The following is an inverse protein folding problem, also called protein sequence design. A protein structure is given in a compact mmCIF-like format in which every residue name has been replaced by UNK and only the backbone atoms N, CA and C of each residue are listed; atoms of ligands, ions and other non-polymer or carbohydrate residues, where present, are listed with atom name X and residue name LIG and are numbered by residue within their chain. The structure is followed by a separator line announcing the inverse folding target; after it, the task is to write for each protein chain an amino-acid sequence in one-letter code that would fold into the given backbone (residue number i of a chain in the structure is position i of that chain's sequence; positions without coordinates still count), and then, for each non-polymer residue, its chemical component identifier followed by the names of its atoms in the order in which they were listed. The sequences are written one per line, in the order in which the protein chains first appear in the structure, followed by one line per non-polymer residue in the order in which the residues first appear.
data_IF_230084345311
#
_entry.id   IF_230084345311
#
_cell.length_a   1.000
_cell.length_b   1.000
_cell.length_c   1.000
_cell.angle_alpha   90.00
_cell.angle_beta   90.00
_cell.angle_gamma   90.00
#
_symmetry.space_group_name_H-M   'P 1'
#
loop_
_entity.id
_entity.type
_entity.pdbx_description
1 polymer ?
#
# COMPACT_ATOMS: atom_id res chain seq x y z
N UNK A 1 46.14 -3.16 76.55
CA UNK A 1 45.67 -1.68 76.48
C UNK A 1 45.31 -1.43 74.78
N UNK A 2 44.19 -1.24 74.97
CA UNK A 2 43.09 -0.75 73.96
C UNK A 2 44.07 0.18 72.69
N UNK A 3 43.88 0.41 71.16
CA UNK A 3 42.21 0.46 70.68
C UNK A 3 42.62 0.34 68.87
N UNK A 4 42.05 -0.50 68.38
CA UNK A 4 41.10 -0.39 67.36
C UNK A 4 40.59 0.46 66.68
N UNK A 5 40.63 0.64 65.06
CA UNK A 5 39.87 1.10 64.45
C UNK A 5 40.56 0.46 62.64
N UNK A 6 39.67 -0.18 62.27
CA UNK A 6 38.55 -0.34 61.23
C UNK A 6 38.19 0.15 60.12
N UNK A 7 38.36 -0.33 58.82
CA UNK A 7 37.52 0.28 58.00
C UNK A 7 37.64 -0.90 56.60
N UNK A 8 36.83 -1.92 56.07
CA UNK A 8 35.75 -1.58 56.01
C UNK A 8 35.87 -2.20 54.25
N UNK A 9 35.05 -3.41 54.38
CA UNK A 9 34.87 -4.24 52.63
C UNK A 9 34.72 -3.21 51.86
N UNK A 10 35.02 -3.52 50.16
CA UNK A 10 34.43 -3.37 49.05
C UNK A 10 34.68 -4.69 48.14
N UNK A 11 33.66 -5.45 48.66
CA UNK A 11 33.78 -6.15 47.59
C UNK A 11 32.68 -5.62 46.53
N UNK A 12 33.60 -5.09 45.18
CA UNK A 12 32.65 -4.54 44.44
C UNK A 12 32.29 -5.81 43.71
N UNK A 13 31.40 -6.86 44.05
CA UNK A 13 29.69 -7.16 43.37
C UNK A 13 29.47 -6.41 42.34
N UNK A 14 30.55 -6.64 41.00
CA UNK A 14 29.54 -5.62 39.57
C UNK A 14 28.92 -6.61 39.20
N UNK A 15 27.30 -6.27 39.44
CA UNK A 15 26.31 -7.16 38.73
C UNK A 15 26.47 -6.94 37.17
N UNK A 16 27.58 -6.92 36.71
CA UNK A 16 26.93 -7.60 34.97
C UNK A 16 25.76 -7.87 35.00
N UNK A 17 24.45 -6.79 35.19
CA UNK A 17 23.57 -7.71 34.44
C UNK A 17 23.14 -7.86 33.47
N UNK A 18 22.94 -9.09 33.38
CA UNK A 18 23.54 -9.79 31.28
C UNK A 18 22.28 -8.50 30.96
N UNK A 19 22.42 -7.66 29.91
CA UNK A 19 21.39 -7.22 29.56
C UNK A 19 20.33 -8.42 28.38
N UNK A 20 19.45 -8.58 29.19
CA UNK A 20 18.49 -9.91 28.89
C UNK A 20 18.39 -9.36 27.29
N UNK A 21 18.80 -10.42 26.54
CA UNK A 21 18.85 -9.95 25.05
C UNK A 21 17.35 -10.56 24.19
N UNK A 22 16.49 -9.90 24.06
CA UNK A 22 15.29 -10.14 23.83
C UNK A 22 14.94 -10.52 22.41
N UNK A 23 14.47 -11.22 21.64
CA UNK A 23 14.52 -11.62 20.70
C UNK A 23 12.82 -12.15 19.95
N UNK A 24 12.72 -11.69 18.47
CA UNK A 24 10.92 -11.94 17.89
C UNK A 24 11.16 -13.02 16.72
N UNK A 25 10.28 -13.20 16.50
CA UNK A 25 10.15 -13.87 15.27
C UNK A 25 9.39 -13.21 13.91
N UNK A 26 9.81 -12.93 12.88
CA UNK A 26 8.77 -12.42 12.01
C UNK A 26 7.22 -12.82 11.91
N UNK A 27 6.22 -11.84 12.45
CA UNK A 27 5.04 -12.14 11.83
C UNK A 27 4.45 -12.12 9.92
N UNK A 28 4.15 -13.44 9.61
CA UNK A 28 3.53 -13.35 8.76
C UNK A 28 2.52 -12.41 7.86
N UNK A 29 2.37 -11.46 7.32
CA UNK A 29 0.99 -11.13 6.82
C UNK A 29 0.81 -11.21 5.69
N UNK A 30 -0.43 -11.21 4.95
CA UNK A 30 -0.65 -10.70 3.42
C UNK A 30 -1.32 -9.19 3.45
N UNK A 31 0.01 -8.75 2.52
CA UNK A 31 -0.50 -7.38 1.95
C UNK A 31 -0.82 -7.08 0.56
N UNK A 32 -1.56 -6.61 0.25
CA UNK A 32 -2.10 -6.33 -1.03
C UNK A 32 -0.94 -4.94 -1.14
N UNK A 33 -0.30 -4.94 -2.58
CA UNK A 33 0.54 -4.20 -3.37
C UNK A 33 -0.47 -3.76 -4.22
N UNK A 34 -0.49 -1.94 -4.01
CA UNK A 34 -1.44 -1.31 -5.10
C UNK A 34 -0.34 -0.39 -5.38
N UNK A 35 -1.03 -0.40 -6.85
CA UNK A 35 -0.42 1.21 -7.49
C UNK A 35 -1.52 2.31 -7.66
N UNK A 36 -1.36 3.53 -7.14
CA UNK A 36 -2.18 4.97 -7.04
C UNK A 36 -1.78 6.25 -7.93
N UNK A 37 -3.11 6.03 -8.82
CA UNK A 37 -2.62 7.08 -9.84
C UNK A 37 -3.35 8.42 -9.81
N UNK A 38 -3.52 9.21 -10.77
CA UNK A 38 -4.70 10.08 -10.65
C UNK A 38 -5.44 10.21 -12.13
N UNK A 39 -6.79 10.07 -12.32
CA UNK A 39 -7.71 10.45 -13.17
C UNK A 39 -8.25 11.27 -13.41
N UNK A 40 -9.42 11.62 -14.56
CA UNK A 40 -10.49 12.51 -14.47
C UNK A 40 -11.63 11.48 -14.59
N UNK A 41 -12.68 12.05 -14.20
CA UNK A 41 -14.25 11.22 -14.31
C UNK A 41 -14.68 11.81 -15.82
N UNK A 42 -14.58 10.41 -16.42
CA UNK A 42 -15.44 10.71 -17.78
C UNK A 42 -16.70 10.46 -18.11
N UNK A 43 -17.69 11.36 -18.87
CA UNK A 43 -18.85 11.15 -18.76
C UNK A 43 -19.76 10.24 -20.08
N UNK A 44 -20.21 9.04 -20.11
CA UNK A 44 -20.79 8.22 -21.53
C UNK A 44 -22.33 8.52 -22.03
N UNK A 45 -22.34 8.93 -23.00
CA UNK A 45 -23.78 8.53 -23.62
C UNK A 45 -24.29 7.10 -23.59
N UNK A 46 -25.42 6.48 -22.66
CA UNK A 46 -25.81 5.33 -22.70
C UNK A 46 -26.37 4.58 -23.98
N UNK A 47 -26.29 5.44 -25.08
CA UNK A 47 -26.67 4.36 -26.23
C UNK A 47 -25.51 3.80 -26.91
N UNK A 48 -24.52 3.50 -26.08
CA UNK A 48 -23.28 2.79 -26.49
C UNK A 48 -23.33 1.22 -25.83
N UNK A 49 -23.77 0.52 -24.97
CA UNK A 49 -22.96 -0.41 -24.19
C UNK A 49 -23.95 -1.09 -24.05
N UNK A 50 -23.48 -2.78 -24.75
CA UNK A 50 -23.48 -4.15 -24.92
C UNK A 50 -23.55 -4.61 -23.22
N UNK A 51 -24.83 -5.07 -23.08
CA UNK A 51 -25.11 -5.65 -21.77
C UNK A 51 -23.75 -6.57 -20.97
N UNK A 52 -23.61 -5.34 -20.13
CA UNK A 52 -22.39 -5.61 -18.85
C UNK A 52 -23.02 -7.01 -17.96
N UNK A 53 -22.95 -8.06 -17.73
CA UNK A 53 -23.33 -9.22 -16.98
C UNK A 53 -22.71 -7.87 -15.47
N UNK A 54 -23.86 -8.13 -14.17
CA UNK A 54 -23.99 -7.60 -13.11
C UNK A 54 -22.97 -8.38 -12.46
N UNK A 55 -21.80 -7.34 -11.29
CA UNK A 55 -20.82 -8.28 -10.58
C UNK A 55 -21.58 -8.66 -9.21
N UNK A 56 -21.18 -9.86 -8.66
CA UNK A 56 -21.49 -10.53 -7.48
C UNK A 56 -21.07 -9.82 -5.92
N UNK A 57 -20.83 -8.82 -5.80
CA UNK A 57 -20.87 -8.38 -4.13
C UNK A 57 -19.76 -8.68 -3.28
N UNK A 58 -18.93 -8.98 -2.87
CA UNK A 58 -18.57 -9.31 -1.42
C UNK A 58 -17.92 -8.69 -0.71
N UNK A 59 -17.97 -7.77 0.80
CA UNK A 59 -17.14 -7.10 1.52
C UNK A 59 -15.99 -7.50 2.03
N UNK A 60 -14.74 -6.29 1.39
CA UNK A 60 -13.83 -6.15 2.02
C UNK A 60 -13.60 -4.55 3.01
N UNK A 61 -12.82 -4.97 4.31
CA UNK A 61 -12.66 -4.04 5.18
C UNK A 61 -11.67 -3.19 4.85
N UNK A 62 -11.59 -2.35 5.13
CA UNK A 62 -10.50 -0.80 5.60
C UNK A 62 -8.82 -0.87 6.59
N UNK A 63 -7.92 -0.02 5.77
CA UNK A 63 -7.23 0.68 5.84
C UNK A 63 -6.12 1.72 5.77
N UNK A 64 -5.68 2.48 6.38
CA UNK A 64 -5.54 3.98 6.46
C UNK A 64 -3.97 4.32 6.00
N UNK A 65 -3.64 5.90 5.88
CA UNK A 65 -2.17 6.94 5.58
C UNK A 65 -0.74 6.58 4.48
N UNK A 66 -0.63 7.90 4.23
CA UNK A 66 -0.56 9.03 4.71
C UNK A 66 -0.49 9.87 3.10
N UNK A 67 -0.17 11.17 3.03
CA UNK A 67 0.00 12.08 1.79
C UNK A 67 0.89 13.22 2.16
N UNK A 68 1.41 13.38 0.64
CA UNK A 68 2.30 15.13 0.74
C UNK A 68 1.81 15.81 0.24
N UNK A 69 1.83 17.26 -0.13
CA UNK A 69 0.79 18.23 -0.35
C UNK A 69 2.00 18.55 -2.06
N UNK A 70 0.96 18.20 -2.90
CA UNK A 70 1.24 19.30 -4.11
C UNK A 70 0.20 20.32 -5.09
N UNK A 71 -0.02 21.55 -5.43
CA UNK A 71 -0.44 22.45 -5.89
C UNK A 71 -0.92 22.41 -7.40
N UNK A 72 -1.96 21.83 -7.30
CA UNK A 72 -2.77 21.50 -8.82
C UNK A 72 -2.47 22.64 -9.58
N UNK A 73 -2.21 22.95 -10.80
CA UNK A 73 -2.49 24.22 -11.83
C UNK A 73 -4.20 24.45 -11.98
N UNK A 74 -4.17 25.70 -12.47
CA UNK A 74 -5.72 26.19 -12.54
C UNK A 74 -6.16 26.40 -13.78
N UNK A 75 -7.42 25.57 -14.29
CA UNK A 75 -7.77 25.52 -14.89
C UNK A 75 -9.19 26.34 -15.16
N UNK A 76 -9.83 27.08 -16.21
CA UNK A 76 -11.30 27.90 -16.33
C UNK A 76 -12.95 27.22 -15.65
N UNK A 77 -13.39 27.98 -15.35
CA UNK A 77 -14.63 27.76 -14.59
C UNK A 77 -15.76 28.18 -15.68
N UNK A 78 -16.18 26.79 -16.42
CA UNK A 78 -17.14 26.81 -17.11
C UNK A 78 -18.44 27.05 -16.41
N UNK A 79 -19.21 28.13 -17.02
CA UNK A 79 -20.99 28.34 -16.57
C UNK A 79 -21.82 28.07 -17.40
N UNK A 80 -22.67 26.91 -16.82
CA UNK A 80 -24.38 26.54 -16.99
C UNK A 80 -25.64 26.71 -15.88
N UNK A 81 -26.67 26.94 -15.87
CA UNK A 81 -27.63 26.47 -15.00
C UNK A 81 -28.54 25.50 -14.88
N UNK A 82 -29.44 25.47 -14.52
CA UNK A 82 -29.70 24.14 -14.67
C UNK A 82 -31.26 23.71 -15.65
N UNK A 83 -31.16 22.93 -16.32
CA UNK A 83 -32.03 22.43 -17.25
C UNK A 83 -32.81 20.81 -17.00
N UNK A 84 -34.16 20.86 -16.32
CA UNK A 84 -34.74 19.61 -15.68
C UNK A 84 -35.64 18.89 -17.08
N UNK A 85 -34.96 17.89 -17.82
CA UNK A 85 -35.02 16.93 -18.45
C UNK A 85 -34.67 15.39 -17.55
N UNK A 86 -35.38 14.76 -18.10
CA UNK A 86 -34.95 13.66 -17.67
C UNK A 86 -33.82 12.65 -18.38
N UNK A 87 -32.94 13.22 -17.91
CA UNK A 87 -31.60 12.53 -18.44
C UNK A 87 -31.32 11.30 -18.69
N UNK A 88 -30.30 10.57 -19.48
CA UNK A 88 -30.30 9.47 -19.64
C UNK A 88 -28.99 9.36 -17.94
N UNK A 89 -28.92 8.00 -17.60
CA UNK A 89 -28.19 7.77 -16.68
C UNK A 89 -27.18 8.01 -17.51
N UNK A 90 -26.52 8.60 -17.08
CA UNK A 90 -24.59 8.87 -17.68
C UNK A 90 -24.22 8.09 -16.78
N UNK A 91 -23.71 7.51 -17.49
CA UNK A 91 -22.37 6.12 -16.72
C UNK A 91 -21.30 7.17 -16.48
N UNK A 92 -20.71 7.01 -15.57
CA UNK A 92 -19.42 7.53 -15.46
C UNK A 92 -18.13 6.26 -15.34
N UNK A 93 -17.35 7.03 -16.24
CA UNK A 93 -16.18 5.94 -16.52
C UNK A 93 -14.96 6.83 -16.43
N UNK A 94 -13.72 6.01 -15.81
CA UNK A 94 -12.22 6.25 -15.68
C UNK A 94 -11.56 6.09 -16.38
N UNK A 95 -10.59 6.77 -17.18
CA UNK A 95 -8.91 6.15 -18.22
C UNK A 95 -8.30 6.19 -17.37
N UNK A 96 -7.24 5.47 -17.26
CA UNK A 96 -6.31 5.62 -16.19
C UNK A 96 -4.88 4.78 -16.45
N UNK A 97 -3.75 5.15 -16.13
CA UNK A 97 -2.71 4.50 -16.93
C UNK A 97 -1.67 3.88 -15.84
N UNK A 98 -1.42 2.69 -15.98
CA UNK A 98 -0.41 1.89 -15.27
C UNK A 98 1.28 1.52 -15.69
N UNK A 99 2.50 1.68 -15.25
CA UNK A 99 3.55 1.14 -15.66
C UNK A 99 3.58 -0.01 -16.36
N UNK A 100 3.93 -0.43 -17.58
CA UNK A 100 3.89 -1.42 -18.40
C UNK A 100 4.35 -2.80 -17.49
N UNK A 101 5.60 -2.21 -16.52
CA UNK A 101 5.79 -4.01 -15.51
C UNK A 101 5.24 -4.45 -14.76
N UNK A 102 3.41 -3.88 -14.80
CA UNK A 102 2.96 -4.54 -14.18
C UNK A 102 1.56 -5.15 -15.14
N UNK A 103 2.00 -4.80 -16.55
CA UNK A 103 0.79 -5.60 -17.51
C UNK A 103 0.52 -6.70 -17.60
N UNK A 104 1.88 -7.92 -17.19
CA UNK A 104 1.44 -9.24 -17.60
C UNK A 104 0.38 -9.83 -16.10
N UNK A 105 0.87 -9.10 -14.85
CA UNK A 105 0.63 -9.59 -13.70
C UNK A 105 -1.51 -9.06 -13.77
N UNK A 106 -1.29 -7.21 -14.24
CA UNK A 106 -2.63 -7.22 -14.39
C UNK A 106 -3.83 -7.86 -15.19
N UNK A 107 -3.31 -7.95 -16.88
CA UNK A 107 -3.98 -9.10 -17.51
C UNK A 107 -4.64 -10.07 -16.82
N UNK A 108 -3.50 -11.10 -15.97
CA UNK A 108 -3.98 -12.30 -15.68
C UNK A 108 -4.70 -12.20 -14.69
N UNK A 109 -4.68 -10.99 -13.48
CA UNK A 109 -5.76 -10.87 -12.90
C UNK A 109 -6.94 -10.57 -13.20
N UNK A 110 -7.41 -9.53 -14.47
CA UNK A 110 -8.00 -9.34 -15.25
C UNK A 110 -8.61 -10.17 -16.04
N UNK A 111 -8.04 -11.51 -17.20
CA UNK A 111 -8.47 -12.84 -17.28
C UNK A 111 -9.37 -13.33 -15.99
N UNK A 112 -8.95 -13.59 -15.05
CA UNK A 112 -9.16 -14.23 -13.76
C UNK A 112 -10.44 -13.50 -12.88
N UNK A 113 -10.79 -12.52 -13.74
CA UNK A 113 -11.78 -11.57 -12.75
C UNK A 113 -11.75 -11.35 -11.50
N UNK A 114 -10.13 -11.52 -11.42
CA UNK A 114 -9.74 -11.11 -9.46
C UNK A 114 -9.00 -9.61 -9.58
N UNK A 115 -9.31 -8.60 -10.38
CA UNK A 115 -8.50 -7.37 -10.71
C UNK A 115 -9.32 -6.75 -9.82
N UNK A 116 -9.02 -6.03 -8.57
CA UNK A 116 -9.31 -5.24 -8.03
C UNK A 116 -9.05 -3.72 -8.02
N UNK A 117 -9.79 -2.60 -8.44
CA UNK A 117 -9.39 -1.08 -8.44
C UNK A 117 -11.06 -0.29 -7.80
N UNK A 118 -9.95 0.63 -7.02
CA UNK A 118 -11.00 1.49 -6.29
C UNK A 118 -10.73 2.85 -6.66
N UNK A 119 -11.72 3.48 -6.95
CA UNK A 119 -11.78 4.87 -7.40
C UNK A 119 -11.85 5.97 -6.55
N UNK A 120 -11.31 7.33 -5.75
CA UNK A 120 -11.41 7.79 -4.36
C UNK A 120 -11.38 9.56 -4.89
N UNK A 121 -12.12 10.65 -4.07
CA UNK A 121 -11.77 12.13 -4.34
C UNK A 121 -10.92 12.33 -2.70
N UNK A 122 -9.82 12.90 -3.49
CA UNK A 122 -8.82 13.27 -2.38
C UNK A 122 -9.24 14.36 -1.28
N UNK A 123 -10.14 14.85 -1.38
CA UNK A 123 -10.67 16.18 -0.65
C UNK A 123 -11.78 15.93 0.37
N UNK A 124 -12.45 15.21 0.21
CA UNK A 124 -14.26 14.95 0.44
C UNK A 124 -14.71 13.83 1.39
N UNK A 125 -14.25 12.81 0.65
CA UNK A 125 -14.47 11.49 1.46
C UNK A 125 -13.24 10.23 1.75
N UNK A 126 -13.45 9.74 2.86
CA UNK A 126 -12.94 8.44 3.13
C UNK A 126 -13.56 6.88 2.36
N UNK A 127 -14.27 7.09 1.32
CA UNK A 127 -15.26 6.62 0.53
C UNK A 127 -14.68 6.07 -0.91
N UNK A 128 -14.23 4.52 -0.47
CA UNK A 128 -13.78 4.44 -2.09
C UNK A 128 -15.01 3.35 -2.67
N UNK A 129 -15.06 3.69 -4.17
CA UNK A 129 -15.55 3.24 -4.90
C UNK A 129 -15.01 2.38 -6.00
N UNK A 130 -15.44 0.63 -5.69
CA UNK A 130 -14.96 -0.29 -6.45
C UNK A 130 -15.63 0.08 -7.71
N UNK A 131 -13.96 0.23 -8.84
CA UNK A 131 -14.67 -0.03 -10.42
C UNK A 131 -14.72 -0.86 -10.75
N UNK A 132 -15.40 -1.13 -11.87
CA UNK A 132 -15.11 -2.48 -12.24
C UNK A 132 -14.88 -2.17 -13.81
N UNK A 133 -13.28 -2.97 -14.21
CA UNK A 133 -12.67 -2.51 -15.17
C UNK A 133 -12.80 -3.28 -16.56
N UNK A 134 -13.00 -2.76 -17.51
CA UNK A 134 -14.14 -3.41 -18.48
C UNK A 134 -12.89 -3.22 -19.66
N UNK A 135 -11.75 -3.19 -19.86
CA UNK A 135 -11.36 -2.84 -21.08
C UNK A 135 -9.53 -2.86 -20.31
N UNK A 136 -8.74 -3.48 -20.92
CA UNK A 136 -7.20 -2.81 -20.36
C UNK A 136 -6.76 -3.23 -22.18
N UNK A 137 -6.04 -1.81 -22.12
CA UNK A 137 -5.25 -1.82 -23.60
C UNK A 137 -4.02 -2.43 -23.55
N UNK A 138 -3.71 -3.13 -24.28
CA UNK A 138 -2.17 -4.22 -24.33
C UNK A 138 -1.24 -3.40 -24.78
N UNK A 139 -1.28 -2.29 -25.55
CA UNK A 139 -0.80 -1.27 -26.52
C UNK A 139 -0.05 -0.41 -25.31
N UNK A 140 1.57 -0.60 -25.16
CA UNK A 140 2.06 0.14 -24.63
C UNK A 140 2.31 1.51 -25.39
N UNK A 141 2.18 2.65 -24.74
CA UNK A 141 3.00 3.96 -25.16
C UNK A 141 4.61 3.72 -25.39
N UNK A 142 5.15 3.85 -25.63
CA UNK A 142 6.89 3.72 -26.02
C UNK A 142 7.52 4.34 -25.23
N UNK A 143 7.20 5.26 -25.34
CA UNK A 143 7.87 7.05 -24.85
C UNK A 143 8.20 6.68 -23.19
N UNK A 144 6.29 6.88 -22.80
CA UNK A 144 6.04 7.06 -21.04
C UNK A 144 6.23 5.20 -21.28
N UNK A 145 6.55 4.15 -21.36
CA UNK A 145 6.15 3.19 -20.94
C UNK A 145 5.28 2.52 -19.87
N UNK A 146 4.02 3.09 -20.62
CA UNK A 146 2.43 3.00 -19.47
C UNK A 146 1.47 2.36 -20.65
N UNK A 147 0.83 1.71 -20.18
CA UNK A 147 -0.55 1.30 -20.51
C UNK A 147 -1.69 1.48 -20.23
N UNK A 148 -2.99 1.82 -20.84
CA UNK A 148 -4.22 2.20 -20.35
C UNK A 148 -5.45 1.26 -20.09
N UNK A 149 -5.98 1.69 -19.30
CA UNK A 149 -7.52 0.95 -18.17
C UNK A 149 -8.47 1.87 -18.15
N UNK A 150 -9.81 1.44 -18.76
CA UNK A 150 -10.75 1.77 -19.17
C UNK A 150 -11.57 0.93 -17.79
N UNK A 151 -12.41 1.59 -17.03
CA UNK A 151 -13.02 1.05 -15.38
C UNK A 151 -14.30 2.14 -15.55
N UNK A 152 -15.79 1.35 -15.20
CA UNK A 152 -17.11 1.86 -14.91
C UNK A 152 -16.81 2.37 -13.50
N UNK A 153 -17.40 3.40 -13.35
CA UNK A 153 -17.84 3.81 -11.94
C UNK A 153 -19.11 3.34 -11.69
N UNK A 154 -19.39 2.87 -10.20
CA UNK A 154 -21.18 2.89 -9.74
C UNK A 154 -22.14 3.42 -9.76
N UNK A 155 -22.89 3.59 -11.07
CA UNK A 155 -24.30 4.72 -11.02
C UNK A 155 -24.88 5.18 -9.71
N UNK A 156 -24.34 4.36 -8.57
CA UNK A 156 -24.37 5.08 -7.03
C UNK A 156 -23.80 5.86 -6.34
N UNK A 157 -22.52 6.20 -7.48
CA UNK A 157 -21.22 7.19 -6.83
C UNK A 157 -21.51 8.91 -6.65
N UNK A 158 -22.74 9.38 -6.08
CA UNK A 158 -23.27 10.13 -5.24
C UNK A 158 -22.32 11.38 -5.72
N UNK A 159 -21.28 11.73 -4.98
CA UNK A 159 -19.92 12.13 -4.90
C UNK A 159 -19.03 12.59 -6.16
N UNK A 160 -19.73 11.98 -7.14
CA UNK A 160 -18.48 11.80 -8.51
C UNK A 160 -18.90 12.21 -9.90
N UNK A 161 -18.52 12.90 -10.10
CA UNK A 161 -18.99 13.86 -11.16
C UNK A 161 -17.91 14.10 -12.42
N UNK A 162 -18.57 14.18 -13.71
CA UNK A 162 -17.72 14.41 -14.77
C UNK A 162 -16.98 15.68 -15.13
N UNK A 163 -15.53 15.05 -15.26
CA UNK A 163 -14.33 16.34 -15.18
C UNK A 163 -13.75 16.52 -13.48
N UNK A 164 -14.46 15.70 -12.62
CA UNK A 164 -13.33 15.85 -11.18
C UNK A 164 -12.34 14.62 -11.54
N UNK A 165 -11.32 15.03 -10.75
CA UNK A 165 -10.17 14.72 -10.18
C UNK A 165 -10.29 13.77 -9.45
N UNK A 166 -10.15 12.52 -9.55
CA UNK A 166 -9.83 11.09 -8.31
C UNK A 166 -8.50 10.34 -8.47
N UNK A 167 -8.15 9.77 -7.45
CA UNK A 167 -7.13 8.97 -7.01
C UNK A 167 -7.58 7.61 -7.99
N UNK A 168 -7.06 6.71 -8.44
CA UNK A 168 -7.19 5.34 -8.67
C UNK A 168 -6.46 4.47 -8.19
N UNK A 169 -6.75 3.70 -6.85
CA UNK A 169 -5.71 2.63 -6.55
C UNK A 169 -6.49 0.92 -7.52
N UNK A 170 -4.93 0.50 -8.06
CA UNK A 170 -5.59 -0.91 -8.77
C UNK A 170 -4.46 -1.34 -7.40
N UNK A 171 -4.78 -2.95 -7.38
CA UNK A 171 -4.32 -3.97 -6.62
C UNK A 171 -3.93 -4.95 -7.42
N UNK A 172 -2.29 -5.09 -7.29
CA UNK A 172 -2.01 -6.02 -8.26
C UNK A 172 -1.65 -6.54 -7.54
N UNK A 173 -1.22 -7.28 -6.69
CA UNK A 173 -0.51 -8.36 -5.70
C UNK A 173 -1.40 -8.92 -4.86
N UNK A 174 -1.18 -9.85 -3.82
CA UNK A 174 -1.54 -9.95 -2.48
C UNK A 174 -0.19 -10.97 -2.64
N UNK A 175 0.66 -10.58 -2.13
CA UNK A 175 1.53 -11.13 -1.12
C UNK A 175 1.58 -11.71 0.56
N UNK A 176 2.08 -12.86 0.57
CA UNK A 176 2.48 -13.49 2.09
C UNK A 176 4.24 -12.21 2.45
N UNK A 177 3.95 -11.30 3.30
CA UNK A 177 5.25 -11.04 3.15
C UNK A 177 5.65 -10.74 4.87
N UNK A 178 6.68 -11.36 5.38
CA UNK A 178 7.46 -11.03 6.84
C UNK A 178 7.22 -9.80 7.18
N UNK A 179 6.84 -9.59 8.21
CA UNK A 179 6.59 -8.17 8.86
C UNK A 179 7.23 -8.18 10.04
N UNK A 180 8.34 -7.02 10.07
CA UNK A 180 9.04 -6.73 11.53
C UNK A 180 8.87 -5.75 12.21
N UNK A 181 8.39 -5.58 13.89
CA UNK A 181 8.03 -4.60 14.38
C UNK A 181 9.04 -3.44 14.31
N UNK A 182 8.79 -2.32 13.98
CA UNK A 182 9.98 -0.77 14.55
C UNK A 182 11.42 -1.27 15.61
N UNK A 183 12.38 -0.83 14.97
CA UNK A 183 13.38 -0.52 15.92
C UNK A 183 14.00 -2.32 15.89
N UNK A 184 13.62 -3.14 14.77
CA UNK A 184 14.49 -4.91 14.90
C UNK A 184 15.55 -4.17 13.74
N UNK A 185 14.88 -3.57 12.59
CA UNK A 185 15.63 -3.06 11.50
C UNK A 185 16.66 -1.87 11.90
N UNK A 186 18.11 -2.08 11.06
CA UNK A 186 18.76 -1.51 11.53
C UNK A 186 19.61 -0.97 9.78
N UNK A 187 20.33 0.07 9.34
CA UNK A 187 20.33 0.40 8.23
C UNK A 187 21.98 1.27 8.28
N UNK A 188 22.44 0.79 6.91
CA UNK A 188 24.08 1.18 6.96
C UNK A 188 24.35 1.62 5.21
N UNK A 189 25.71 2.10 4.74
CA UNK A 189 26.48 2.38 3.88
C UNK A 189 25.97 0.71 2.70
N UNK A 190 25.43 -0.35 3.27
CA UNK A 190 25.57 -1.36 2.09
C UNK A 190 23.63 -1.78 2.25
N UNK A 191 22.41 -0.85 3.11
CA UNK A 191 20.81 -1.16 3.05
C UNK A 191 20.88 -1.49 4.61
N UNK A 192 19.19 -2.38 4.30
CA UNK A 192 18.98 -2.52 5.80
C UNK A 192 19.41 -3.88 5.67
N UNK A 193 19.62 -4.26 7.21
CA UNK A 193 19.51 -5.22 7.77
C UNK A 193 19.08 -5.33 9.19
N UNK A 194 19.26 -6.96 9.57
CA UNK A 194 18.83 -6.99 11.03
C UNK A 194 20.39 -8.14 12.04
N UNK A 195 19.96 -8.26 13.35
CA UNK A 195 20.74 -9.22 13.65
C UNK A 195 20.01 -10.50 14.05
N UNK A 196 20.71 -11.55 13.77
CA UNK A 196 20.04 -13.02 14.05
C UNK A 196 20.06 -13.68 14.51
N UNK A 197 19.82 -14.55 15.36
CA UNK A 197 20.57 -15.32 16.51
C UNK A 197 19.99 -16.69 15.69
N UNK A 198 22.00 -17.30 15.69
CA UNK A 198 22.22 -18.79 15.27
C UNK A 198 22.90 -19.83 16.63
N UNK A 199 23.34 -20.63 16.35
CA UNK A 199 23.98 -21.20 16.80
C UNK A 199 24.77 -20.95 17.81
N UNK A 200 25.78 -20.72 17.44
CA UNK A 200 27.10 -19.46 17.46
C UNK A 200 26.72 -18.10 18.21
N UNK A 201 25.77 -17.41 18.22
CA UNK A 201 25.20 -16.23 18.63
C UNK A 201 24.13 -15.60 17.79
N UNK A 202 24.83 -14.60 17.40
CA UNK A 202 24.07 -13.33 16.85
C UNK A 202 24.78 -13.10 15.43
N UNK A 203 24.05 -12.61 14.15
CA UNK A 203 25.17 -12.53 12.90
C UNK A 203 23.85 -11.34 12.48
N UNK A 204 24.57 -10.59 11.46
CA UNK A 204 23.97 -9.39 10.82
C UNK A 204 23.48 -9.99 9.18
N UNK A 205 22.17 -9.73 8.97
CA UNK A 205 21.65 -10.86 8.06
C UNK A 205 20.88 -9.69 6.71
N UNK A 206 21.45 -9.28 5.57
CA UNK A 206 20.70 -7.82 4.63
C UNK A 206 19.69 -8.73 4.65
N UNK A 207 18.58 -7.75 4.48
CA UNK A 207 16.94 -7.55 4.50
C UNK A 207 17.15 -6.95 3.53
N UNK A 208 15.71 -7.03 2.55
CA UNK A 208 14.81 -6.17 1.45
C UNK A 208 13.69 -5.75 2.17
N UNK A 209 13.59 -4.66 2.39
CA UNK A 209 12.38 -3.63 2.83
C UNK A 209 11.84 -3.13 1.38
N UNK A 210 10.36 -3.47 1.70
CA UNK A 210 9.33 -2.73 0.89
C UNK A 210 8.68 -1.77 1.07
N UNK A 211 8.67 -1.36 2.75
CA UNK A 211 7.78 -0.03 2.78
C UNK A 211 7.80 -0.41 4.80
N UNK A 212 8.07 0.46 4.90
CA UNK A 212 7.91 0.74 6.29
C UNK A 212 6.55 1.63 6.77
N UNK A 213 5.84 0.97 7.40
CA UNK A 213 4.64 1.76 7.91
C UNK A 213 3.75 1.25 9.27
N UNK A 214 3.04 2.12 9.78
CA UNK A 214 2.26 1.42 11.31
C UNK A 214 3.25 0.89 12.18
N UNK A 215 4.60 1.45 12.53
CA UNK A 215 5.31 0.81 13.04
C UNK A 215 5.82 -0.71 12.68
N UNK A 216 5.68 -0.76 12.00
CA UNK A 216 5.90 -2.58 11.03
C UNK A 216 6.94 -2.33 9.93
N UNK A 217 7.80 -2.77 9.42
CA UNK A 217 8.64 -3.12 8.45
C UNK A 217 8.52 -4.40 7.75
N UNK A 218 7.99 -4.05 6.35
CA UNK A 218 7.33 -4.96 5.34
C UNK A 218 8.46 -5.38 4.96
N UNK A 219 9.22 -6.96 4.93
CA UNK A 219 10.34 -7.89 4.72
C UNK A 219 10.39 -8.50 3.76
N UNK A 220 10.73 -7.97 2.17
CA UNK A 220 10.87 -9.05 0.65
C UNK A 220 11.49 -10.30 0.72
N UNK A 221 12.58 -9.81 1.46
CA UNK A 221 13.13 -10.90 1.37
C UNK A 221 15.05 -11.03 2.52
N UNK A 222 15.27 -12.34 2.72
CA UNK A 222 16.21 -12.27 3.53
C UNK A 222 16.04 -13.09 4.83
N UNK A 223 14.91 -13.28 5.26
CA UNK A 223 14.85 -13.77 6.61
C UNK A 223 13.42 -14.86 6.34
N UNK A 224 13.40 -16.17 7.35
CA UNK A 224 12.46 -16.75 7.30
C UNK A 224 11.92 -16.56 8.27
N UNK A 225 10.12 -17.29 8.42
CA UNK A 225 9.60 -16.83 9.62
C UNK A 225 9.79 -17.78 11.06
N UNK A 226 10.94 -18.36 10.79
CA UNK A 226 10.97 -19.35 12.00
C UNK A 226 12.69 -18.01 12.57
N UNK A 227 12.81 -17.54 11.83
CA UNK A 227 14.11 -16.94 12.60
C UNK A 227 13.74 -15.74 13.60
N UNK A 228 14.99 -15.67 14.52
CA UNK A 228 15.01 -15.14 15.75
C UNK A 228 15.52 -14.00 15.74
N UNK A 229 14.88 -12.81 15.60
CA UNK A 229 15.54 -11.30 15.38
C UNK A 229 15.86 -10.60 16.86
N UNK A 230 17.26 -10.20 17.04
CA UNK A 230 17.46 -9.50 18.20
C UNK A 230 16.66 -8.28 18.29
N UNK A 231 15.95 -7.88 19.42
CA UNK A 231 15.37 -6.53 19.47
C UNK A 231 16.61 -5.63 20.51
N UNK A 232 17.43 -4.59 19.91
CA UNK A 232 17.93 -3.73 20.78
C UNK A 232 17.35 -3.01 21.86
N UNK A 233 17.60 -3.26 23.54
CA UNK A 233 17.35 -2.37 24.49
C UNK A 233 18.09 -1.08 24.31
#
# INVERSE_FOLDING_TARGET
MFRLRAALFFLCTMGLMAAEETFVTPTEQEIDFEYETLAVIEGFKADSLIEIPSPVLRPLTENTLARPIFTPPKIPKSKQGPSRTKSPTTLLHVTYYLPERYLSHIKGLFDANLLRTKVFVAKASSHFYDVTVHKIDTDVNADIRLFKIEALVPPHSVDLCVGQIVFIRTFIERQKVLTLMDGTLFEDKHGSYVWKKTEDGVEKVAVKVIKTANSQNVIRSGLSKTDLILIPN
#
